data_IF_071423786574
#
_entry.id   IF_071423786574
#
_cell.length_a   1.000
_cell.length_b   1.000
_cell.length_c   1.000
_cell.angle_alpha   90.00
_cell.angle_beta   90.00
_cell.angle_gamma   90.00
#
_symmetry.space_group_name_H-M   'P 1'
#
loop_
_entity.id
_entity.type
_entity.pdbx_description
1 polymer ?
#
# COMPACT_ATOMS: atom_id res chain seq x y z
N UNK A 1 9.93 3.30 12.74
CA UNK A 1 10.60 2.43 11.74
C UNK A 1 10.33 2.58 10.38
N UNK A 2 10.47 1.90 8.96
CA UNK A 2 10.00 2.71 7.66
C UNK A 2 9.30 1.40 7.34
N UNK A 3 8.24 2.10 6.77
CA UNK A 3 7.05 1.31 6.02
C UNK A 3 6.89 2.08 4.69
N UNK A 4 7.07 1.32 3.92
CA UNK A 4 6.62 1.66 2.18
C UNK A 4 5.62 0.82 1.92
N UNK A 5 4.17 2.04 1.80
CA UNK A 5 3.09 1.79 1.18
C UNK A 5 2.83 1.77 -0.57
N UNK A 6 2.69 1.01 -0.98
CA UNK A 6 1.84 0.57 -2.42
C UNK A 6 1.09 0.40 -2.89
N UNK A 7 -0.36 1.11 -3.45
CA UNK A 7 -1.23 0.67 -3.79
C UNK A 7 -1.64 0.41 -5.25
N UNK A 8 -2.92 -0.36 -5.57
CA UNK A 8 -3.12 -0.32 -7.26
C UNK A 8 -4.76 -0.63 -6.98
N UNK A 9 -5.45 0.67 -7.29
CA UNK A 9 -6.58 1.07 -6.80
C UNK A 9 -7.40 0.96 -8.67
N UNK A 10 -8.52 -0.23 -8.60
CA UNK A 10 -8.89 0.17 -10.24
C UNK A 10 -9.68 1.05 -9.98
N UNK A 11 -9.36 1.87 -11.45
CA UNK A 11 -10.04 3.56 -11.72
C UNK A 11 -11.12 3.35 -13.07
N UNK A 12 -11.49 2.05 -13.51
CA UNK A 12 -12.54 1.76 -14.41
C UNK A 12 -13.71 2.63 -13.80
N UNK A 13 -14.00 2.15 -12.73
CA UNK A 13 -15.35 2.85 -12.39
C UNK A 13 -15.26 4.42 -11.64
N UNK A 14 -16.11 4.92 -11.18
CA UNK A 14 -16.14 6.81 -10.43
C UNK A 14 -15.49 6.11 -9.08
N UNK A 15 -16.36 4.86 -8.51
CA UNK A 15 -16.66 4.57 -6.99
C UNK A 15 -14.55 4.63 -6.75
N UNK A 16 -14.23 3.76 -8.26
CA UNK A 16 -12.93 3.45 -7.64
C UNK A 16 -12.09 4.69 -8.01
N UNK A 17 -12.58 5.37 -8.64
CA UNK A 17 -11.56 6.61 -8.39
C UNK A 17 -11.66 7.61 -7.54
N UNK A 18 -13.21 7.31 -7.01
CA UNK A 18 -12.63 8.20 -5.23
C UNK A 18 -12.39 7.21 -4.36
N UNK A 19 -12.04 5.96 -4.73
CA UNK A 19 -11.42 4.95 -3.41
C UNK A 19 -9.61 5.85 -3.88
N UNK A 20 -9.05 5.85 -5.26
CA UNK A 20 -8.03 6.29 -5.64
C UNK A 20 -7.63 7.42 -4.65
N UNK A 21 -8.41 8.38 -4.62
CA UNK A 21 -8.26 9.66 -3.82
C UNK A 21 -8.19 9.69 -2.38
N UNK A 22 -9.28 8.71 -2.12
CA UNK A 22 -9.33 8.58 -0.39
C UNK A 22 -7.97 8.15 0.03
N UNK A 23 -7.76 6.80 -0.74
CA UNK A 23 -6.36 6.24 -0.41
C UNK A 23 -5.13 6.77 0.00
N UNK A 24 -4.85 7.83 -1.16
CA UNK A 24 -3.80 8.90 -1.46
C UNK A 24 -3.93 10.10 -0.15
N UNK A 25 -5.39 10.21 0.53
CA UNK A 25 -5.65 11.27 1.17
C UNK A 25 -4.96 10.50 2.55
N UNK A 26 -4.91 9.55 2.80
CA UNK A 26 -4.72 8.93 4.32
C UNK A 26 -3.15 8.84 4.34
N UNK A 27 -2.42 8.54 3.05
CA UNK A 27 -1.19 8.27 3.16
C UNK A 27 -0.65 9.48 3.08
N UNK A 28 -0.81 10.46 2.65
CA UNK A 28 -0.40 11.91 2.39
C UNK A 28 -0.47 12.49 3.73
N UNK A 29 -1.98 11.84 4.90
CA UNK A 29 -1.40 12.13 6.24
C UNK A 29 -0.35 11.28 7.05
N UNK A 30 0.10 10.74 6.66
CA UNK A 30 0.96 10.23 7.53
C UNK A 30 2.37 9.69 7.20
N UNK A 31 2.39 9.72 5.57
CA UNK A 31 3.85 9.54 5.02
C UNK A 31 4.47 10.86 3.78
N UNK A 32 4.88 10.46 3.23
CA UNK A 32 5.77 11.16 1.80
C UNK A 32 5.91 10.87 0.76
N UNK A 33 5.28 11.07 -0.27
CA UNK A 33 4.82 10.52 -1.56
C UNK A 33 6.34 10.71 -2.21
N UNK A 34 6.52 9.21 -2.65
CA UNK A 34 7.70 9.15 -3.71
C UNK A 34 7.74 8.66 -4.78
N UNK A 35 6.53 8.17 -5.70
CA UNK A 35 5.82 8.14 -6.39
C UNK A 35 4.11 7.92 -6.75
N UNK A 36 3.49 7.67 -7.59
CA UNK A 36 1.90 8.17 -7.83
C UNK A 36 1.26 7.29 -6.54
N UNK A 37 1.51 6.20 -6.28
CA UNK A 37 0.80 5.02 -5.53
C UNK A 37 2.15 4.78 -4.46
N UNK A 38 2.69 4.70 -4.48
CA UNK A 38 4.18 4.78 -3.34
C UNK A 38 4.40 5.73 -2.42
N UNK A 39 4.24 5.35 -0.89
CA UNK A 39 4.39 6.88 0.40
C UNK A 39 5.36 5.60 0.87
N UNK A 40 6.47 6.68 1.44
CA UNK A 40 7.13 6.03 2.79
C UNK A 40 6.53 6.94 3.66
N UNK A 41 6.80 6.12 4.64
CA UNK A 41 6.11 6.35 6.60
C UNK A 41 6.75 5.97 7.43
N UNK A 42 7.93 6.91 7.88
CA UNK A 42 8.24 6.67 9.46
C UNK A 42 7.52 6.72 10.38
N UNK A 43 7.20 5.92 11.19
CA UNK A 43 5.94 5.40 12.14
C UNK A 43 6.37 4.25 12.90
N UNK A 44 5.64 4.49 13.81
CA UNK A 44 5.84 3.25 15.13
C UNK A 44 4.56 2.45 15.00
N UNK A 45 4.69 1.54 15.65
CA UNK A 45 3.77 0.06 15.35
C UNK A 45 2.49 0.40 16.11
N UNK A 46 1.70 1.76 16.54
CA UNK A 46 0.44 2.15 16.80
C UNK A 46 0.32 3.09 15.28
N UNK A 47 0.60 3.88 14.81
CA UNK A 47 0.61 4.59 13.90
C UNK A 47 0.39 3.44 12.50
N UNK A 48 1.05 2.58 12.24
CA UNK A 48 0.73 1.74 11.36
C UNK A 48 -0.10 0.60 11.50
N UNK A 49 -0.46 0.21 12.74
CA UNK A 49 -1.82 -0.31 12.96
C UNK A 49 -2.90 0.81 12.64
N UNK A 50 -2.84 1.98 13.07
CA UNK A 50 -3.95 2.94 11.85
C UNK A 50 -4.03 3.05 10.61
N UNK A 51 -2.92 3.00 10.28
CA UNK A 51 -2.32 3.29 8.61
C UNK A 51 -3.09 2.15 8.36
N UNK A 52 -2.75 0.99 8.91
CA UNK A 52 -3.73 -0.17 7.76
C UNK A 52 -5.29 -0.48 7.68
N UNK A 53 -5.23 -0.22 9.67
CA UNK A 53 -6.71 0.12 9.65
C UNK A 53 -7.85 1.02 8.35
N UNK A 54 -7.15 2.10 8.65
CA UNK A 54 -7.46 3.42 7.93
C UNK A 54 -7.79 3.17 6.08
N UNK A 55 -6.42 2.40 5.89
CA UNK A 55 -6.70 1.92 4.62
C UNK A 55 -7.17 0.66 3.76
N UNK A 56 -7.32 -0.13 4.54
CA UNK A 56 -8.26 -1.22 4.48
C UNK A 56 -9.65 -0.90 4.49
N UNK A 57 -10.46 0.35 5.90
CA UNK A 57 -11.63 0.77 5.54
C UNK A 57 -11.78 1.57 3.91
N UNK A 58 -10.92 1.82 3.36
CA UNK A 58 -11.10 2.38 2.04
C UNK A 58 -11.11 1.28 0.89
N UNK A 59 -10.36 0.53 0.80
CA UNK A 59 -9.77 -0.08 -0.53
C UNK A 59 -11.43 -1.11 -0.81
N UNK A 60 -11.45 -1.72 -1.78
CA UNK A 60 -12.16 -2.72 -2.25
C UNK A 60 -11.37 -4.00 -2.39
N UNK A 61 -11.27 -5.03 -1.66
CA UNK A 61 -10.33 -5.86 -2.09
C UNK A 61 -11.05 -6.93 -3.06
N UNK A 62 -11.57 -6.96 -3.89
CA UNK A 62 -11.74 -7.73 -5.10
C UNK A 62 -11.25 -7.27 -6.44
N UNK A 63 -11.34 -5.57 -6.33
CA UNK A 63 -10.62 -4.98 -7.23
C UNK A 63 -9.39 -4.11 -7.72
N UNK A 64 -9.08 -3.96 -5.82
CA UNK A 64 -7.98 -3.55 -5.51
C UNK A 64 -6.75 -3.87 -4.85
N UNK A 65 -5.43 -3.63 -4.90
CA UNK A 65 -4.38 -3.88 -4.14
C UNK A 65 -3.49 -2.97 -3.26
N UNK A 66 -3.35 -3.58 -1.74
CA UNK A 66 -1.97 -2.77 -1.40
C UNK A 66 -1.53 -3.61 -0.55
N UNK A 67 -0.32 -3.29 -0.35
CA UNK A 67 0.86 -3.55 0.03
C UNK A 67 1.50 -2.67 1.24
N UNK A 68 1.81 -3.04 2.40
CA UNK A 68 2.66 -2.84 3.29
C UNK A 68 4.22 -3.25 3.54
N UNK A 69 5.18 -2.60 2.89
CA UNK A 69 6.27 -2.68 3.17
C UNK A 69 7.10 -2.75 5.03
N UNK A 70 7.45 -3.30 5.83
CA UNK A 70 7.84 -2.80 6.71
C UNK A 70 9.79 -3.15 6.66
N UNK A 71 10.13 -2.28 6.90
CA UNK A 71 11.86 -2.17 6.68
C UNK A 71 12.24 -2.44 7.94
N UNK A 72 13.26 -3.37 8.33
CA UNK A 72 13.76 -3.09 9.83
C UNK A 72 15.74 -3.22 9.25
N UNK A 73 15.64 -2.53 10.10
CA UNK A 73 17.78 -2.67 9.92
C UNK A 73 18.38 -4.17 9.79
N UNK A 74 17.80 -4.88 11.09
CA UNK A 74 18.35 -6.08 11.33
C UNK A 74 17.41 -7.32 10.61
N UNK A 75 16.39 -7.40 10.73
CA UNK A 75 15.32 -8.48 10.25
C UNK A 75 14.95 -8.08 8.83
N UNK A 76 15.19 -7.93 7.97
CA UNK A 76 14.89 -7.94 6.23
C UNK A 76 13.28 -7.05 6.08
N UNK A 77 13.09 -7.35 5.06
CA UNK A 77 11.57 -6.65 4.95
C UNK A 77 10.15 -7.63 5.15
N UNK A 78 9.53 -7.59 5.63
CA UNK A 78 8.33 -8.20 6.20
C UNK A 78 7.01 -6.87 4.93
N UNK A 79 6.22 -7.98 4.91
CA UNK A 79 5.42 -7.47 3.88
C UNK A 79 4.12 -7.77 4.01
N UNK A 80 2.93 -6.76 4.01
CA UNK A 80 1.38 -7.42 4.49
C UNK A 80 0.76 -6.90 2.98
N UNK A 81 0.00 -7.98 2.87
CA UNK A 81 -1.12 -7.55 1.29
C UNK A 81 -2.01 -8.03 1.36
N UNK A 82 -2.77 -7.12 0.72
CA UNK A 82 -4.13 -7.21 0.78
C UNK A 82 -5.08 -6.62 -0.61
N UNK A 83 -6.00 -7.48 -0.46
CA UNK A 83 -6.59 -6.72 -2.01
C UNK A 83 -6.10 -8.01 -3.07
N UNK A 84 -6.85 -7.87 -4.46
CA UNK A 84 -6.50 -8.78 -5.60
C UNK A 84 -5.30 -8.70 -6.13
N UNK A 85 -4.29 -9.74 -6.29
CA UNK A 85 -2.90 -10.09 -6.48
C UNK A 85 -2.99 -10.83 -8.00
N UNK A 86 -2.15 -9.98 -8.45
CA UNK A 86 -1.65 -11.09 -9.30
C UNK A 86 0.14 -11.57 -8.88
N UNK A 87 -0.27 -12.84 -8.63
CA UNK A 87 0.76 -13.01 -7.56
C UNK A 87 2.67 -12.99 -8.70
N UNK A 88 2.99 -12.18 -8.48
CA UNK A 88 4.34 -11.83 -8.80
C UNK A 88 5.61 -12.71 -8.24
N UNK A 89 5.83 -14.04 -9.61
CA UNK A 89 6.94 -14.54 -9.09
C UNK A 89 8.08 -14.06 -9.03
N UNK A 90 9.12 -13.93 -8.34
CA UNK A 90 10.34 -13.09 -8.03
C UNK A 90 11.66 -14.27 -8.64
N UNK A 91 11.03 -15.68 -8.42
CA UNK A 91 12.07 -16.26 -9.58
C UNK A 91 11.70 -16.90 -10.72
N UNK A 92 10.77 -15.99 -11.45
CA UNK A 92 10.27 -16.30 -12.78
C UNK A 92 11.32 -15.20 -13.28
N UNK A 93 11.86 -14.69 -15.02
CA UNK A 93 12.02 -13.28 -15.41
C UNK A 93 11.03 -12.55 -15.32
N UNK A 94 11.61 -11.19 -14.90
CA UNK A 94 10.66 -10.10 -14.99
C UNK A 94 10.96 -9.83 -16.56
N UNK A 95 9.50 -10.05 -17.11
CA UNK A 95 9.62 -9.18 -18.94
C UNK A 95 9.26 -7.86 -18.03
N UNK A 96 10.32 -7.20 -18.73
CA UNK A 96 10.08 -5.80 -18.55
C UNK A 96 9.04 -5.48 -19.87
#
# INVERSE_FOLDING_TARGET
MLIIVCYDVNTETREGRRRLRRVARVCEGTGQRVQKSVFECRIDLMQLEELERRLLAEINTDDDCLRLYRLAESRGCEVREYGRFRAIDFDAPLVA
#
